data_IF_977313206638
#
_entry.id   IF_977313206638
#
_cell.length_a   1.000
_cell.length_b   1.000
_cell.length_c   1.000
_cell.angle_alpha   90.00
_cell.angle_beta   90.00
_cell.angle_gamma   90.00
#
_symmetry.space_group_name_H-M   'P 1'
#
loop_
_entity.id
_entity.type
_entity.pdbx_description
1 polymer ?
#
# COMPACT_ATOMS: atom_id res chain seq x y z
N UNK A 1 -8.90 6.92 -15.45
CA UNK A 1 -8.10 7.01 -14.51
C UNK A 1 -7.97 6.44 -12.92
N UNK A 2 -7.37 6.05 -12.31
CA UNK A 2 -7.46 5.80 -11.13
C UNK A 2 -6.38 6.04 -9.81
N UNK A 3 -7.35 6.78 -9.09
CA UNK A 3 -6.32 7.13 -7.61
C UNK A 3 -6.52 6.02 -6.84
N UNK A 4 -5.18 5.81 -5.89
CA UNK A 4 -5.01 4.85 -4.76
C UNK A 4 -4.04 5.54 -3.72
N UNK A 5 -5.08 6.17 -2.77
CA UNK A 5 -4.18 6.81 -1.95
C UNK A 5 -4.31 5.87 -0.83
N UNK A 6 -2.83 5.74 -0.47
CA UNK A 6 -2.22 4.65 0.79
C UNK A 6 -1.44 5.41 1.84
N UNK A 7 -2.22 6.94 2.55
CA UNK A 7 -1.60 8.10 3.35
C UNK A 7 -1.70 7.25 4.42
N UNK A 8 -2.65 5.79 5.16
CA UNK A 8 -2.93 5.36 6.36
C UNK A 8 -1.39 4.82 6.98
N UNK A 9 -1.60 5.19 8.13
CA UNK A 9 -0.30 4.79 9.05
C UNK A 9 -0.27 3.45 9.14
N UNK A 10 -1.26 2.48 9.01
CA UNK A 10 -1.49 1.13 9.70
C UNK A 10 -1.07 0.90 10.91
N UNK A 11 -1.37 2.12 11.56
CA UNK A 11 -1.23 1.68 13.12
C UNK A 11 -1.79 0.85 14.06
N UNK A 12 -3.44 0.33 13.51
CA UNK A 12 -4.15 -1.11 13.83
C UNK A 12 -2.98 -2.49 14.16
N UNK A 13 -2.36 -2.25 12.44
CA UNK A 13 -1.57 -3.78 12.31
C UNK A 13 -0.27 -3.14 13.12
N UNK A 14 0.27 -1.75 13.17
CA UNK A 14 1.53 -2.25 14.41
C UNK A 14 1.19 -2.33 15.86
N UNK A 15 -0.20 -1.83 16.23
CA UNK A 15 -0.42 -2.19 17.58
C UNK A 15 -0.74 -3.70 17.75
N UNK A 16 -1.34 -4.43 16.72
CA UNK A 16 -1.69 -6.13 16.92
C UNK A 16 -0.42 -6.80 16.45
N UNK A 17 1.14 -6.13 16.79
CA UNK A 17 2.39 -7.19 16.44
C UNK A 17 3.09 -7.24 15.02
N UNK A 18 2.52 -6.33 14.21
CA UNK A 18 2.61 -6.42 12.55
C UNK A 18 3.89 -5.27 13.03
N UNK A 19 4.92 -6.05 11.61
CA UNK A 19 6.55 -4.86 11.59
C UNK A 19 6.11 -4.05 10.53
N UNK A 20 5.63 -4.67 9.77
CA UNK A 20 5.24 -3.68 8.50
C UNK A 20 4.23 -3.20 8.28
N UNK A 21 4.01 -2.11 7.25
CA UNK A 21 2.37 -1.95 7.04
C UNK A 21 1.91 -2.43 6.02
N UNK A 22 0.44 -2.63 6.47
CA UNK A 22 -0.67 -2.91 6.29
C UNK A 22 -0.68 -3.39 4.37
N UNK A 23 -0.29 -2.73 3.75
CA UNK A 23 -0.17 -2.74 2.22
C UNK A 23 0.75 -4.08 2.03
N UNK A 24 2.02 -4.10 2.61
CA UNK A 24 3.65 -5.03 2.81
C UNK A 24 3.03 -6.14 3.13
N UNK A 25 1.71 -6.69 3.48
CA UNK A 25 1.49 -7.87 4.25
C UNK A 25 1.78 -9.02 3.31
N UNK A 26 2.23 -10.09 3.36
CA UNK A 26 2.14 -11.41 2.45
C UNK A 26 0.50 -11.78 2.55
N UNK A 27 0.19 -12.04 1.60
CA UNK A 27 -0.73 -12.60 1.62
C UNK A 27 -1.26 -14.02 0.51
N UNK A 28 -1.18 -15.08 0.71
CA UNK A 28 -0.50 -15.65 -0.44
C UNK A 28 0.61 -15.83 -1.36
N UNK A 29 1.38 -15.27 -1.17
CA UNK A 29 3.07 -15.04 -1.24
C UNK A 29 2.70 -13.83 -2.04
N UNK A 30 2.06 -13.58 -1.85
CA UNK A 30 1.99 -11.47 -2.46
C UNK A 30 1.56 -10.40 -1.56
N UNK A 31 2.23 -9.32 -1.74
CA UNK A 31 1.40 -8.59 -1.41
C UNK A 31 0.46 -7.68 -0.97
N UNK A 32 -0.58 -7.79 -0.11
CA UNK A 32 -1.65 -7.29 -0.04
C UNK A 32 -2.42 -6.02 -1.11
N UNK A 33 -0.64 -5.27 -1.19
CA UNK A 33 -0.79 -4.22 -2.54
C UNK A 33 -1.14 -4.93 -3.42
N UNK A 34 -0.23 -6.01 -4.07
CA UNK A 34 -0.13 -6.15 -5.50
C UNK A 34 -1.56 -6.75 -5.70
N UNK A 35 -2.58 -7.02 -4.59
CA UNK A 35 -3.39 -8.06 -4.63
C UNK A 35 -4.63 -6.61 -4.73
N UNK A 36 -4.55 -5.50 -4.13
CA UNK A 36 -5.46 -4.41 -4.55
C UNK A 36 -5.15 -4.43 -6.12
N UNK A 37 -3.72 -3.91 -6.33
CA UNK A 37 -3.76 -3.10 -8.21
C UNK A 37 -3.82 -4.44 -9.42
N UNK A 38 -3.72 -5.38 -8.69
CA UNK A 38 -3.79 -6.71 -9.70
C UNK A 38 -5.59 -7.13 -9.81
N UNK A 39 -6.12 -6.08 -9.04
CA UNK A 39 -7.92 -6.58 -9.21
C UNK A 39 -8.00 -5.41 -10.16
N UNK A 40 -7.36 -4.31 -10.53
CA UNK A 40 -7.26 -3.74 -12.08
C UNK A 40 -6.83 -3.98 -13.53
N UNK A 41 -6.19 -5.20 -13.43
CA UNK A 41 -5.39 -5.89 -14.74
C UNK A 41 -6.12 -5.70 -15.96
N UNK A 42 -7.26 -5.36 -15.96
CA UNK A 42 -8.06 -5.42 -17.59
C UNK A 42 -8.10 -3.70 -17.84
N UNK A 43 -7.83 -3.14 -17.26
CA UNK A 43 -6.85 -1.58 -17.27
C UNK A 43 -6.00 -0.98 -17.18
N UNK A 44 -4.71 -1.92 -17.17
CA UNK A 44 -3.50 -1.24 -17.03
C UNK A 44 -2.59 -0.62 -18.26
N UNK A 45 -3.70 -1.47 -19.14
CA UNK A 45 -3.44 -1.02 -20.42
C UNK A 45 -4.01 0.81 -21.25
N UNK A 46 -5.08 0.75 -20.97
CA UNK A 46 -6.50 1.99 -21.29
C UNK A 46 -6.31 3.15 -20.61
N UNK A 47 -5.48 2.82 -19.02
CA UNK A 47 -6.26 3.96 -17.70
C UNK A 47 -4.74 4.34 -17.07
N UNK A 48 -4.72 5.44 -16.65
CA UNK A 48 -3.69 6.08 -16.12
C UNK A 48 -3.84 5.34 -14.24
N UNK A 49 -2.83 4.91 -13.67
CA UNK A 49 -2.95 5.02 -12.54
C UNK A 49 -2.05 5.91 -11.51
N UNK A 50 -2.34 6.50 -10.65
CA UNK A 50 -2.22 7.32 -9.83
C UNK A 50 -1.71 6.59 -8.13
N UNK A 51 -0.51 6.29 -7.61
CA UNK A 51 -0.54 5.58 -6.09
C UNK A 51 -0.07 6.84 -5.63
N UNK A 52 -0.77 7.48 -4.65
CA UNK A 52 0.00 7.98 -3.30
C UNK A 52 0.09 7.28 -2.18
N UNK A 53 1.52 6.93 -1.84
CA UNK A 53 2.02 6.03 -0.66
C UNK A 53 2.77 6.77 0.20
N UNK A 54 2.20 6.90 1.50
CA UNK A 54 2.93 7.89 2.34
C UNK A 54 3.82 6.43 3.34
N UNK A 55 5.13 6.91 2.59
CA UNK A 55 6.13 6.35 3.33
C UNK A 55 6.51 7.05 4.84
N UNK A 56 6.50 6.86 5.83
CA UNK A 56 7.35 7.47 7.44
C UNK A 56 8.61 7.64 7.25
N UNK A 57 9.13 8.08 6.48
CA UNK A 57 10.89 8.47 7.46
C UNK A 57 10.21 9.13 8.37
N UNK A 58 10.83 8.41 9.24
CA UNK A 58 11.04 9.06 10.76
C UNK A 58 12.44 10.05 10.17
N UNK A 59 11.74 10.95 9.80
CA UNK A 59 12.76 12.71 9.65
C UNK A 59 12.72 12.71 11.57
N UNK A 60 14.21 12.12 12.14
CA UNK A 60 14.41 12.27 13.54
C UNK A 60 15.78 13.97 12.97
N UNK A 61 14.92 15.00 13.23
CA UNK A 61 15.83 15.83 13.41
C UNK A 61 15.88 15.88 14.40
N UNK A 62 17.41 16.05 15.24
CA UNK A 62 18.01 16.12 15.75
C UNK A 62 19.51 17.21 15.40
#
# INVERSE_FOLDING_TARGET
MFVIPMAGLSSRFFKAGYTKPKYQLDLNGESVFAWSVKSFARYFKSDKFVLFIVMFIKLRIF
#
